data_IF_037235942431
#
_entry.id   IF_037235942431
#
_cell.length_a   1.000
_cell.length_b   1.000
_cell.length_c   1.000
_cell.angle_alpha   90.00
_cell.angle_beta   90.00
_cell.angle_gamma   90.00
#
_symmetry.space_group_name_H-M   'P 1'
#
loop_
_entity.id
_entity.type
_entity.pdbx_description
1 polymer ?
#
# COMPACT_ATOMS: atom_id res chain seq x y z
N UNK A 1 -35.15 50.16 28.56
CA UNK A 1 -35.47 49.39 28.53
C UNK A 1 -35.85 48.47 27.22
N UNK A 2 -34.85 48.40 26.45
CA UNK A 2 -34.88 47.65 25.51
C UNK A 2 -33.59 46.86 24.71
N UNK A 3 -33.79 45.50 25.58
CA UNK A 3 -32.62 44.55 25.18
C UNK A 3 -33.52 43.09 25.17
N UNK A 4 -34.08 42.82 24.31
CA UNK A 4 -34.62 41.36 23.40
C UNK A 4 -34.95 41.73 22.52
N UNK A 5 -33.92 41.53 21.37
CA UNK A 5 -34.23 41.74 20.32
C UNK A 5 -33.37 40.98 18.81
N UNK A 6 -31.97 41.02 19.79
CA UNK A 6 -30.45 40.74 19.12
C UNK A 6 -30.42 38.93 19.09
N UNK A 7 -31.48 38.06 19.90
CA UNK A 7 -30.81 36.93 19.93
C UNK A 7 -31.12 35.84 19.00
N UNK A 8 -32.29 35.98 18.55
CA UNK A 8 -32.99 34.83 17.38
C UNK A 8 -32.88 34.76 15.98
N UNK A 9 -32.17 35.63 15.44
CA UNK A 9 -31.88 36.12 14.04
C UNK A 9 -29.85 34.94 13.97
N UNK A 10 -29.63 34.72 15.10
CA UNK A 10 -28.51 33.88 14.74
C UNK A 10 -28.47 32.42 15.04
N UNK A 11 -29.55 31.97 14.75
CA UNK A 11 -30.10 30.35 14.94
C UNK A 11 -30.79 29.46 13.73
N UNK A 12 -30.25 30.48 12.50
CA UNK A 12 -30.78 30.01 11.18
C UNK A 12 -29.53 30.18 10.17
N UNK A 13 -28.56 30.12 10.92
CA UNK A 13 -27.08 29.82 10.20
C UNK A 13 -26.46 28.60 10.36
N UNK A 14 -26.71 27.63 10.83
CA UNK A 14 -26.41 26.32 11.69
C UNK A 14 -27.20 25.50 11.17
N UNK A 15 -26.99 25.29 9.81
CA UNK A 15 -27.20 23.89 9.09
C UNK A 15 -26.87 24.12 7.72
N UNK A 16 -26.06 23.25 7.23
CA UNK A 16 -25.92 22.92 5.38
C UNK A 16 -23.98 24.06 5.33
N UNK A 17 -23.42 24.12 6.27
CA UNK A 17 -21.91 24.05 5.82
C UNK A 17 -22.17 22.02 5.70
N UNK A 18 -22.71 21.11 4.89
CA UNK A 18 -22.11 20.14 4.20
C UNK A 18 -20.63 20.54 3.63
N UNK A 19 -19.62 20.26 4.91
CA UNK A 19 -18.49 20.52 4.06
C UNK A 19 -18.23 19.02 3.52
N UNK A 20 -18.38 18.75 2.04
CA UNK A 20 -18.11 17.83 1.31
C UNK A 20 -16.22 17.70 1.82
N UNK A 21 -15.85 16.89 2.48
CA UNK A 21 -14.28 17.38 2.48
C UNK A 21 -14.12 15.79 1.99
N UNK A 22 -14.01 16.46 0.64
CA UNK A 22 -13.35 15.93 -0.44
C UNK A 22 -11.93 16.07 0.36
N UNK A 23 -11.16 14.95 1.04
CA UNK A 23 -9.94 14.79 1.37
C UNK A 23 -9.36 13.97 0.43
N UNK A 24 -8.57 14.94 -0.77
CA UNK A 24 -8.25 14.10 -1.78
C UNK A 24 -6.88 13.32 -0.77
N UNK A 25 -6.82 11.98 -0.83
CA UNK A 25 -6.19 11.10 -0.44
C UNK A 25 -5.05 10.55 -1.22
N UNK A 26 -4.40 11.98 -1.72
CA UNK A 26 -3.19 11.81 -2.39
C UNK A 26 -2.44 11.33 -1.49
N UNK A 27 -1.50 10.33 -2.29
CA UNK A 27 -0.51 9.51 -1.28
C UNK A 27 0.75 8.80 -1.98
N UNK A 28 1.83 8.77 -2.18
CA UNK A 28 2.84 8.89 -3.03
C UNK A 28 3.72 7.74 -2.58
N UNK A 29 3.90 6.76 -2.71
CA UNK A 29 4.85 5.85 -1.95
C UNK A 29 6.03 5.38 -3.48
N UNK A 30 7.56 5.30 -2.81
CA UNK A 30 8.74 5.79 -3.67
C UNK A 30 9.82 4.19 -3.40
N UNK A 31 10.04 3.67 -4.03
CA UNK A 31 11.09 2.20 -4.10
C UNK A 31 12.07 2.50 -5.57
N UNK A 32 13.28 2.06 -4.91
CA UNK A 32 14.50 2.07 -5.67
C UNK A 32 15.33 1.58 -5.63
N UNK A 33 16.15 0.42 -6.45
CA UNK A 33 17.16 -0.04 -6.55
C UNK A 33 18.01 0.24 -6.66
N UNK A 34 18.85 -0.07 -5.61
CA UNK A 34 20.23 0.48 -5.34
C UNK A 34 21.82 -0.70 -6.42
N UNK A 35 22.10 -0.24 -6.98
CA UNK A 35 23.15 -0.84 -8.05
C UNK A 35 23.29 -0.32 -9.49
N UNK A 36 23.77 -1.07 -10.38
CA UNK A 36 23.70 -0.54 -11.70
C UNK A 36 22.71 -0.92 -12.65
N UNK A 37 22.26 0.45 -13.13
CA UNK A 37 20.86 0.55 -13.64
C UNK A 37 19.63 0.87 -12.58
N UNK A 38 20.04 1.93 -11.81
CA UNK A 38 18.77 2.27 -10.77
C UNK A 38 17.50 2.43 -11.45
N UNK A 39 16.86 1.44 -11.01
CA UNK A 39 15.38 1.80 -11.65
C UNK A 39 14.37 1.60 -10.20
N UNK A 40 13.10 2.51 -10.31
CA UNK A 40 12.32 3.25 -9.70
C UNK A 40 10.78 2.75 -9.89
N UNK A 41 9.78 2.27 -8.99
CA UNK A 41 8.39 2.25 -8.60
C UNK A 41 7.79 3.60 -7.94
N UNK A 42 6.97 3.90 -8.72
CA UNK A 42 6.23 4.89 -7.87
C UNK A 42 4.48 4.25 -7.61
N UNK A 43 4.19 4.24 -6.34
CA UNK A 43 3.07 3.71 -6.03
C UNK A 43 1.95 5.21 -5.80
N UNK A 44 1.44 5.35 -6.45
CA UNK A 44 0.72 6.59 -6.47
C UNK A 44 -0.96 6.55 -5.91
N UNK A 45 -1.53 7.27 -5.05
CA UNK A 45 -2.87 6.93 -4.70
C UNK A 45 -3.35 7.83 -5.32
N UNK A 46 -4.62 7.89 -6.19
CA UNK A 46 -5.03 9.15 -6.40
C UNK A 46 -6.82 8.78 -5.85
N UNK A 47 -6.85 8.09 -4.94
CA UNK A 47 -8.25 8.12 -4.69
C UNK A 47 -8.31 6.96 -3.69
N UNK A 48 -9.32 6.51 -2.62
CA UNK A 48 -9.52 6.02 -1.95
C UNK A 48 -9.08 4.75 -2.47
N UNK A 49 -9.69 4.11 -3.46
CA UNK A 49 -9.77 2.83 -4.36
C UNK A 49 -8.73 2.58 -5.78
N UNK A 50 -8.73 3.95 -6.02
CA UNK A 50 -7.83 3.82 -7.46
C UNK A 50 -6.76 4.78 -7.61
N UNK A 51 -5.61 4.52 -8.63
CA UNK A 51 -4.70 5.54 -9.08
C UNK A 51 -3.64 4.59 -9.82
N UNK A 52 -2.66 4.88 -9.38
CA UNK A 52 -1.40 4.29 -10.74
C UNK A 52 -0.16 3.60 -9.67
N UNK A 53 0.36 3.02 -10.59
CA UNK A 53 1.90 2.39 -10.90
C UNK A 53 2.88 2.78 -11.39
N UNK A 54 4.10 3.16 -11.48
CA UNK A 54 5.18 3.81 -12.23
C UNK A 54 6.22 2.91 -12.06
N UNK A 55 6.56 2.18 -13.57
CA UNK A 55 8.06 1.67 -13.58
C UNK A 55 9.04 2.30 -14.32
N UNK A 56 10.19 2.88 -13.54
CA UNK A 56 11.05 3.80 -14.33
C UNK A 56 10.64 5.19 -14.79
N UNK A 57 10.43 5.29 -16.36
CA UNK A 57 9.90 6.83 -16.35
C UNK A 57 8.69 6.72 -17.05
N UNK A 58 8.38 5.44 -17.82
CA UNK A 58 7.81 4.86 -18.80
C UNK A 58 6.70 4.09 -19.11
N UNK A 59 6.88 3.38 -18.18
CA UNK A 59 5.49 2.72 -17.89
C UNK A 59 4.53 3.05 -16.67
N UNK A 60 3.54 3.06 -17.30
CA UNK A 60 2.26 3.55 -16.32
C UNK A 60 1.45 1.98 -16.04
N UNK A 61 0.90 1.66 -15.00
CA UNK A 61 -0.12 0.91 -14.52
C UNK A 61 -1.24 1.50 -14.02
N UNK A 62 -2.55 1.29 -14.65
CA UNK A 62 -3.53 1.30 -13.50
C UNK A 62 -3.32 0.89 -12.17
N UNK A 63 -3.78 1.17 -10.99
CA UNK A 63 -3.55 0.52 -9.85
C UNK A 63 -4.95 0.29 -8.78
N UNK A 64 -5.52 -0.56 -8.40
CA UNK A 64 -6.84 -0.79 -7.82
C UNK A 64 -5.99 -0.80 -6.04
N UNK A 65 -6.68 -0.33 -4.98
CA UNK A 65 -6.40 -0.11 -3.87
C UNK A 65 -7.44 -0.64 -3.04
N UNK A 66 -7.22 -1.10 -1.90
CA UNK A 66 -8.16 -1.46 -1.15
C UNK A 66 -8.86 -0.43 -0.12
N UNK A 67 -10.01 -0.48 -0.42
CA UNK A 67 -10.71 0.94 0.87
C UNK A 67 -10.27 0.46 2.57
N UNK A 68 -11.15 1.40 2.91
CA UNK A 68 -10.62 1.61 4.60
C UNK A 68 -11.63 0.35 5.42
N UNK A 69 -12.37 -0.10 4.65
CA UNK A 69 -13.45 -1.30 5.33
C UNK A 69 -12.95 -2.35 4.83
N UNK A 70 -12.33 -2.34 3.87
CA UNK A 70 -11.19 -4.07 3.53
C UNK A 70 -10.29 -4.50 4.69
N UNK A 71 -10.68 -5.82 5.19
CA UNK A 71 -9.41 -6.51 6.32
C UNK A 71 -8.38 -6.51 5.50
N UNK A 72 -7.89 -6.08 4.14
CA UNK A 72 -6.71 -6.52 4.09
C UNK A 72 -5.90 -4.57 3.23
N UNK A 73 -4.88 -4.69 3.54
CA UNK A 73 -4.05 -3.41 2.98
C UNK A 73 -3.40 -4.22 1.60
N UNK A 74 -4.01 -3.10 0.31
CA UNK A 74 -3.97 -4.00 -1.23
C UNK A 74 -3.63 -2.96 -2.25
N UNK A 75 -2.59 -3.51 -3.09
CA UNK A 75 -2.34 -2.42 -4.38
C UNK A 75 -2.45 -3.40 -5.16
N UNK A 76 -2.90 -3.72 -6.29
CA UNK A 76 -3.24 -4.24 -7.59
C UNK A 76 -3.17 -3.51 -8.98
N UNK A 77 -1.84 -4.32 -9.68
CA UNK A 77 -2.00 -3.53 -10.72
C UNK A 77 -0.84 -4.41 -11.77
N UNK A 78 -0.50 -3.82 -12.88
CA UNK A 78 0.32 -5.04 -13.78
C UNK A 78 1.46 -5.20 -12.89
N UNK A 79 1.73 -4.16 -12.92
CA UNK A 79 3.31 -4.07 -12.46
C UNK A 79 4.07 -4.75 -11.01
N UNK A 80 2.91 -3.95 -10.57
CA UNK A 80 2.99 -4.62 -8.49
C UNK A 80 1.47 -5.15 -8.16
N UNK A 81 1.92 -6.25 -7.27
CA UNK A 81 0.24 -7.08 -6.75
C UNK A 81 1.01 -7.22 -5.24
N UNK A 82 0.16 -6.47 -4.47
CA UNK A 82 0.62 -6.67 -3.12
C UNK A 82 -0.55 -6.61 -2.00
N UNK A 83 -0.98 -7.14 -1.53
CA UNK A 83 -2.10 -7.42 -0.34
C UNK A 83 -1.05 -8.34 0.85
N UNK A 84 -2.03 -7.82 2.36
CA UNK A 84 -1.65 -7.64 3.63
C UNK A 84 -2.98 -7.84 4.19
N UNK A 85 -2.70 -8.84 5.61
CA UNK A 85 -4.38 -8.41 6.81
C UNK A 85 -3.76 -7.93 7.04
N UNK A 86 -4.56 -6.49 7.31
CA UNK A 86 -4.59 -5.66 8.74
C UNK A 86 -3.99 -6.24 9.93
N UNK A 87 -4.73 -7.28 10.26
CA UNK A 87 -4.54 -8.17 11.53
C UNK A 87 -3.17 -9.13 11.18
N UNK A 88 -2.53 -8.96 10.24
CA UNK A 88 -1.24 -10.13 10.50
C UNK A 88 -0.37 -10.30 11.79
N UNK A 89 -0.70 -11.32 11.96
CA UNK A 89 0.17 -11.69 13.22
C UNK A 89 0.29 -13.08 13.68
N UNK A 90 0.58 -14.02 14.59
CA UNK A 90 0.89 -15.01 14.59
C UNK A 90 0.57 -16.48 14.07
N UNK A 91 -0.80 -16.23 14.19
CA UNK A 91 -1.56 -17.13 13.88
C UNK A 91 -1.86 -17.46 11.90
N UNK A 92 -1.73 -16.20 11.12
CA UNK A 92 -1.84 -15.83 9.69
C UNK A 92 -0.41 -16.12 9.24
N UNK A 93 -0.33 -17.58 8.62
CA UNK A 93 0.39 -18.00 7.67
C UNK A 93 0.67 -17.90 6.25
N UNK A 94 -0.93 -18.23 5.94
CA UNK A 94 -1.35 -18.28 4.43
C UNK A 94 -2.20 -17.03 4.24
N UNK A 95 -2.68 -16.26 2.91
CA UNK A 95 -4.03 -15.75 2.52
C UNK A 95 -4.10 -15.70 1.18
N UNK A 96 -5.70 -15.63 1.37
CA UNK A 96 -5.95 -14.97 -0.06
C UNK A 96 -6.26 -14.13 -0.65
N UNK A 97 -6.27 -13.39 -1.62
CA UNK A 97 -7.15 -12.28 -2.53
C UNK A 97 -6.94 -11.97 -3.47
N UNK A 98 -8.05 -11.87 -4.37
CA UNK A 98 -8.33 -11.60 -5.42
C UNK A 98 -7.45 -12.71 -6.06
N UNK A 99 -7.80 -14.50 -5.77
CA UNK A 99 -7.41 -15.25 -6.50
C UNK A 99 -5.80 -15.45 -6.26
N UNK A 100 -5.06 -14.46 -5.64
CA UNK A 100 -3.73 -14.78 -5.45
C UNK A 100 -3.31 -15.35 -3.95
N UNK A 101 -2.31 -15.91 -4.08
CA UNK A 101 -1.72 -16.72 -2.82
C UNK A 101 -0.75 -15.99 -2.35
N UNK A 102 -0.99 -16.02 -0.88
CA UNK A 102 0.73 -15.29 -0.51
C UNK A 102 0.55 -15.57 1.12
N UNK A 103 1.99 -15.84 1.34
CA UNK A 103 2.64 -16.84 2.24
C UNK A 103 3.32 -15.88 3.28
N UNK A 104 3.40 -16.17 4.75
CA UNK A 104 4.51 -15.55 5.61
C UNK A 104 5.47 -16.17 5.63
N UNK A 105 6.54 -16.07 5.10
CA UNK A 105 7.95 -16.51 4.97
C UNK A 105 8.41 -16.56 6.81
N UNK A 106 8.48 -15.24 7.13
CA UNK A 106 9.20 -15.06 8.54
C UNK A 106 8.36 -13.74 9.04
N UNK A 107 8.47 -14.28 10.92
CA UNK A 107 8.09 -12.94 10.84
C UNK A 107 9.17 -12.49 12.34
N UNK A 108 8.98 -11.55 13.03
CA UNK A 108 9.90 -10.73 14.15
C UNK A 108 11.14 -10.55 13.13
N UNK A 109 11.28 -10.41 12.13
CA UNK A 109 12.44 -10.06 11.26
C UNK A 109 12.62 -8.82 11.58
N UNK A 110 14.66 -8.36 12.33
CA UNK A 110 15.22 -7.53 12.44
C UNK A 110 15.69 -7.00 11.16
N UNK A 111 15.63 -5.94 10.06
CA UNK A 111 16.64 -5.59 9.61
C UNK A 111 17.22 -4.17 9.10
N UNK A 112 18.54 -4.27 8.91
CA UNK A 112 19.18 -2.67 8.85
C UNK A 112 18.88 -2.35 7.75
N UNK A 113 18.42 -1.36 6.89
CA UNK A 113 18.03 -0.48 5.64
C UNK A 113 18.52 0.84 5.79
N UNK A 114 19.58 1.25 5.13
CA UNK A 114 19.75 2.42 4.96
C UNK A 114 20.22 3.29 6.10
N UNK A 115 20.79 2.11 7.05
CA UNK A 115 21.31 3.04 8.20
C UNK A 115 20.32 3.27 9.38
N UNK A 116 19.30 2.40 9.24
CA UNK A 116 17.92 2.22 9.89
C UNK A 116 17.75 0.81 10.49
N UNK A 117 17.51 0.82 11.58
CA UNK A 117 17.09 -0.38 12.05
C UNK A 117 15.89 -1.01 12.48
N UNK A 118 15.13 -1.59 11.69
CA UNK A 118 13.83 -1.70 11.90
C UNK A 118 13.32 -3.37 12.41
N UNK A 119 12.72 -3.26 13.40
CA UNK A 119 12.05 -4.84 14.04
C UNK A 119 10.95 -5.07 13.44
N UNK A 120 10.44 -6.01 14.18
CA UNK A 120 9.19 -6.43 14.05
C UNK A 120 8.36 -6.62 12.48
N UNK A 121 9.69 -6.92 11.42
CA UNK A 121 9.02 -6.98 10.29
C UNK A 121 8.75 -8.63 10.02
N UNK A 122 7.50 -8.50 8.83
CA UNK A 122 6.77 -9.65 8.17
C UNK A 122 7.51 -9.92 6.91
N UNK A 123 8.11 -11.31 6.47
CA UNK A 123 8.54 -11.56 5.10
C UNK A 123 7.56 -12.31 4.39
N UNK A 124 6.60 -11.73 3.47
CA UNK A 124 5.92 -12.27 2.45
C UNK A 124 6.16 -12.66 1.39
N UNK A 125 6.15 -13.66 0.96
CA UNK A 125 6.02 -14.37 -0.16
C UNK A 125 4.84 -14.58 -1.22
N UNK A 126 5.03 -13.78 -2.25
CA UNK A 126 3.53 -13.70 -3.02
C UNK A 126 3.82 -13.10 -4.42
N UNK A 127 2.39 -12.10 -5.05
CA UNK A 127 1.43 -13.66 -5.33
C UNK A 127 2.10 -14.61 -5.74
N UNK A 128 1.34 -15.83 -5.37
CA UNK A 128 1.43 -17.24 -6.46
C UNK A 128 -0.16 -17.35 -6.88
N UNK A 129 -0.56 -17.74 -7.77
CA UNK A 129 -1.63 -18.13 -8.47
C UNK A 129 -1.84 -19.44 -8.09
N UNK A 130 -2.99 -19.11 -8.07
CA UNK A 130 -3.73 -20.70 -7.65
C UNK A 130 -4.58 -21.72 -8.78
N UNK A 131 -4.46 -21.27 -9.87
CA UNK A 131 -4.96 -21.38 -11.16
C UNK A 131 -3.68 -21.55 -11.83
N UNK A 132 -3.96 -23.47 -12.56
CA UNK A 132 -2.80 -24.02 -13.51
C UNK A 132 -3.61 -23.27 -14.70
N UNK A 133 -4.49 -23.41 -15.47
CA UNK A 133 -5.16 -23.32 -16.39
C UNK A 133 -5.35 -21.74 -16.95
N UNK A 134 -5.33 -20.59 -16.27
CA UNK A 134 -5.07 -19.16 -16.99
C UNK A 134 -4.61 -19.10 -17.94
N UNK A 135 -4.55 -18.79 -18.78
CA UNK A 135 -3.06 -18.65 -19.67
C UNK A 135 -2.21 -17.12 -19.31
N UNK A 136 -1.19 -16.82 -18.84
CA UNK A 136 -0.53 -16.24 -18.56
C UNK A 136 -0.69 -14.68 -18.57
N UNK A 137 -0.87 -14.31 -17.49
CA UNK A 137 -0.64 -12.96 -16.95
C UNK A 137 0.47 -13.12 -16.18
N UNK A 138 2.01 -12.69 -16.34
CA UNK A 138 2.85 -13.06 -16.05
C UNK A 138 2.92 -12.26 -14.58
N UNK A 139 2.43 -12.74 -13.73
CA UNK A 139 2.50 -12.26 -12.20
C UNK A 139 4.17 -12.56 -11.93
N UNK A 140 4.72 -11.78 -11.52
CA UNK A 140 6.25 -11.77 -10.91
C UNK A 140 5.97 -12.11 -9.58
N UNK A 141 6.21 -13.26 -9.40
CA UNK A 141 6.75 -13.82 -8.13
C UNK A 141 7.88 -12.97 -7.74
N UNK A 142 6.96 -12.35 -6.21
CA UNK A 142 7.85 -11.95 -5.06
C UNK A 142 8.30 -12.04 -3.80
N UNK A 143 9.17 -11.40 -3.18
CA UNK A 143 9.60 -11.55 -1.52
C UNK A 143 8.87 -10.58 -0.99
N UNK A 144 8.29 -9.42 -0.20
CA UNK A 144 7.96 -8.45 0.74
C UNK A 144 8.28 -8.34 1.67
N UNK A 145 8.70 -7.33 1.96
CA UNK A 145 8.99 -7.03 3.84
C UNK A 145 8.19 -5.93 3.96
N UNK A 146 7.63 -6.22 4.93
CA UNK A 146 6.47 -5.03 5.57
C UNK A 146 6.26 -5.09 6.92
N UNK A 147 6.21 -4.06 7.00
CA UNK A 147 6.27 -3.39 8.86
C UNK A 147 4.78 -3.14 9.23
N UNK A 148 3.96 -3.10 9.90
CA UNK A 148 2.83 -2.83 10.70
C UNK A 148 3.14 -1.58 10.75
N UNK A 149 3.59 -0.70 11.05
CA UNK A 149 4.18 1.03 11.81
C UNK A 149 4.24 1.57 10.60
N UNK A 150 5.26 0.52 9.65
CA UNK A 150 5.95 1.52 8.70
C UNK A 150 5.62 1.35 7.17
N UNK A 151 4.62 0.37 6.86
CA UNK A 151 4.31 -0.03 5.62
C UNK A 151 5.16 -1.06 4.76
N UNK A 152 5.16 -1.01 3.44
CA UNK A 152 5.73 -2.29 2.59
C UNK A 152 7.25 -1.49 2.94
N UNK A 153 8.48 -1.84 3.31
CA UNK A 153 9.68 -1.29 3.25
C UNK A 153 10.61 -1.81 2.24
N UNK A 154 10.25 -2.80 1.53
CA UNK A 154 10.88 -3.41 0.16
C UNK A 154 10.26 -4.67 -0.11
N UNK A 155 10.66 -4.76 -1.50
CA UNK A 155 10.79 -6.38 -2.21
C UNK A 155 11.85 -6.69 -3.16
N UNK A 156 11.41 -7.82 -3.31
CA UNK A 156 12.64 -8.63 -4.55
C UNK A 156 11.96 -9.00 -5.64
N UNK A 157 11.62 -8.39 -6.85
CA UNK A 157 11.38 -9.32 -7.88
C UNK A 157 12.35 -10.77 -7.88
N UNK A 158 11.52 -11.61 -7.93
CA UNK A 158 12.39 -12.86 -7.98
C UNK A 158 12.99 -13.32 -9.50
N UNK A 159 12.43 -12.51 -10.73
CA UNK A 159 13.21 -12.94 -12.14
C UNK A 159 14.37 -12.25 -12.33
N UNK A 160 14.96 -11.00 -11.56
CA UNK A 160 16.04 -10.73 -11.84
C UNK A 160 16.83 -10.99 -10.30
N UNK A 161 15.96 -10.77 -9.32
CA UNK A 161 17.02 -10.33 -7.74
C UNK A 161 16.93 -8.89 -7.92
N UNK A 162 16.64 -8.21 -8.49
CA UNK A 162 16.17 -6.76 -8.37
C UNK A 162 15.89 -6.40 -6.97
N UNK A 163 16.37 -5.85 -5.98
CA UNK A 163 16.03 -5.56 -4.99
C UNK A 163 15.62 -3.94 -4.48
N UNK A 164 14.14 -3.26 -4.19
CA UNK A 164 13.22 -2.49 -4.20
C UNK A 164 13.54 -1.57 -2.90
N UNK A 165 13.82 -0.94 -2.29
CA UNK A 165 13.73 -0.42 -0.72
C UNK A 165 12.86 1.01 -1.00
N UNK A 166 12.32 1.02 0.05
CA UNK A 166 11.21 2.47 0.44
C UNK A 166 12.56 3.60 0.57
N UNK A 167 12.26 4.67 -0.03
CA UNK A 167 12.90 5.65 0.40
C UNK A 167 12.93 7.24 1.18
N UNK A 168 11.28 6.51 1.45
CA UNK A 168 10.57 7.46 2.33
C UNK A 168 10.16 6.79 4.18
N UNK A 169 10.23 7.64 5.13
CA UNK A 169 9.92 7.11 5.99
C UNK A 169 8.79 6.04 6.19
N UNK A 170 7.81 6.28 5.48
CA UNK A 170 6.53 5.26 5.80
C UNK A 170 6.53 4.81 4.33
N UNK A 171 6.48 3.39 3.99
CA UNK A 171 6.08 2.41 2.88
C UNK A 171 4.63 2.78 2.87
N UNK A 172 4.56 1.61 2.15
CA UNK A 172 2.60 1.77 1.30
C UNK A 172 2.10 0.70 2.53
N UNK A 173 1.07 1.42 2.95
CA UNK A 173 -0.37 0.41 3.79
C UNK A 173 0.30 1.09 5.83
N UNK A 174 1.39 2.07 5.63
CA UNK A 174 1.23 2.53 6.92
C UNK A 174 0.44 3.94 7.53
#
# INVERSE_FOLDING_TARGET
MKLISRLILSMVISLNFYISICYSVESRYVYISFGDGVQKYTINMESQEYGSVYRGRDIKSEAFFCNSFSRFICVISFDISFSVPKDIGNSIEEWEFDYRLYELVAKNVTLDILGHSYSDLYVISGPKSKFLNYVDYPYTQRKYIYSKEYGLLGFIDNNDGTVFWSVSEKGFGS
#
